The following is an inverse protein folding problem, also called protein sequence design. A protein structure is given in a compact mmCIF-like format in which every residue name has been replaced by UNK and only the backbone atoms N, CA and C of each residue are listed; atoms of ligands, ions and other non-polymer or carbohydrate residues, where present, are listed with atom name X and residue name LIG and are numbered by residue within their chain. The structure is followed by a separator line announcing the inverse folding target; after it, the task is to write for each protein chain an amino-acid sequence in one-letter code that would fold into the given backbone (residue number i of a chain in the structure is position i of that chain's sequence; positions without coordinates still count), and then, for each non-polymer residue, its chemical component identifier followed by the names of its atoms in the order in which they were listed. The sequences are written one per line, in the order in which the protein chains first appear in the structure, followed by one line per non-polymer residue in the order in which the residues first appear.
data_IF_663682476349
#
_entry.id   IF_663682476349
#
_cell.length_a   1.000
_cell.length_b   1.000
_cell.length_c   1.000
_cell.angle_alpha   90.00
_cell.angle_beta   90.00
_cell.angle_gamma   90.00
#
_symmetry.space_group_name_H-M   'P 1'
#
loop_
_entity.id
_entity.type
_entity.pdbx_description
1 polymer ?
#
# COMPACT_ATOMS: atom_id res chain seq x y z
N UNK A 1 -60.74 14.40 10.04
CA UNK A 1 -60.31 12.68 10.14
C UNK A 1 -59.69 12.35 8.62
N UNK A 2 -59.34 13.59 7.87
CA UNK A 2 -59.23 13.28 5.95
C UNK A 2 -57.45 13.31 6.64
N UNK A 3 -57.25 14.60 6.89
CA UNK A 3 -55.77 15.48 6.99
C UNK A 3 -54.68 14.39 7.75
N UNK A 4 -55.45 13.50 8.90
CA UNK A 4 -54.08 12.63 9.58
C UNK A 4 -54.30 10.82 8.60
N UNK A 5 -54.99 11.08 8.02
CA UNK A 5 -54.71 9.85 7.40
C UNK A 5 -54.11 10.16 5.99
N UNK A 6 -54.39 11.24 5.50
CA UNK A 6 -53.07 11.68 3.99
C UNK A 6 -51.53 11.84 4.84
N UNK A 7 -51.24 12.43 6.00
CA UNK A 7 -50.42 12.78 6.77
C UNK A 7 -49.25 11.19 7.01
N UNK A 8 -50.33 10.04 7.64
CA UNK A 8 -49.86 8.73 7.72
C UNK A 8 -49.55 8.07 6.53
N UNK A 9 -50.10 8.34 5.57
CA UNK A 9 -50.04 7.80 3.96
C UNK A 9 -48.57 8.17 3.67
N UNK A 10 -48.42 10.06 3.86
CA UNK A 10 -46.85 10.30 3.15
C UNK A 10 -46.33 9.85 4.01
N UNK A 11 -46.20 9.62 5.54
CA UNK A 11 -45.03 9.19 5.83
C UNK A 11 -44.46 8.06 5.93
N UNK A 12 -45.57 7.07 5.56
CA UNK A 12 -45.83 5.52 5.18
C UNK A 12 -45.18 5.86 3.79
N UNK A 13 -45.18 6.59 2.54
CA UNK A 13 -44.59 6.24 1.52
C UNK A 13 -43.22 6.68 1.99
N UNK A 14 -42.43 7.89 2.55
CA UNK A 14 -41.48 8.00 2.53
C UNK A 14 -40.43 7.39 3.24
N UNK A 15 -41.15 6.83 4.52
CA UNK A 15 -40.30 5.53 4.85
C UNK A 15 -40.04 4.60 4.18
N UNK A 16 -41.21 3.89 3.36
CA UNK A 16 -41.27 2.86 1.95
C UNK A 16 -40.01 3.24 1.26
N UNK A 17 -40.11 4.65 0.72
CA UNK A 17 -38.97 5.13 -0.41
C UNK A 17 -37.58 5.27 0.65
N UNK A 18 -37.56 5.65 2.06
CA UNK A 18 -36.28 5.62 2.60
C UNK A 18 -35.85 4.05 2.98
N UNK A 19 -36.76 2.82 3.05
CA UNK A 19 -36.36 1.59 3.27
C UNK A 19 -36.25 0.80 2.10
N UNK A 20 -36.90 1.12 0.84
CA UNK A 20 -37.09 0.12 -0.59
C UNK A 20 -35.25 0.39 -1.08
N UNK A 21 -34.95 1.44 -1.30
CA UNK A 21 -33.57 1.60 -2.06
C UNK A 21 -32.05 1.02 -0.98
N UNK A 22 -32.27 0.96 0.22
CA UNK A 22 -31.01 -0.07 1.06
C UNK A 22 -31.69 -1.38 0.85
N UNK A 23 -33.43 -1.93 0.82
CA UNK A 23 -33.53 -3.25 0.64
C UNK A 23 -33.22 -3.56 -0.54
N UNK A 24 -33.49 -3.00 -1.42
CA UNK A 24 -32.74 -3.52 -3.08
C UNK A 24 -31.47 -3.69 -3.12
N UNK A 25 -30.85 -2.19 -2.58
CA UNK A 25 -29.48 -2.95 -2.99
C UNK A 25 -28.66 -3.60 -1.95
N UNK A 26 -28.92 -4.24 -1.23
CA UNK A 26 -28.95 -5.72 -0.02
C UNK A 26 -29.16 -6.82 -0.61
N UNK A 27 -30.48 -6.71 -1.45
CA UNK A 27 -30.66 -8.00 -2.23
C UNK A 27 -30.36 -8.42 -3.72
N UNK A 28 -29.56 -7.35 -3.98
CA UNK A 28 -28.78 -7.03 -5.56
C UNK A 28 -27.26 -7.72 -4.87
N UNK A 29 -26.80 -7.21 -3.77
CA UNK A 29 -25.58 -7.27 -3.18
C UNK A 29 -25.30 -8.87 -2.82
N UNK A 30 -26.80 -9.31 -2.54
CA UNK A 30 -26.62 -10.89 -1.90
C UNK A 30 -26.85 -12.14 -3.22
N UNK A 31 -27.25 -11.53 -4.55
CA UNK A 31 -27.22 -12.36 -5.67
C UNK A 31 -26.70 -12.09 -6.36
N UNK A 32 -26.09 -13.11 -7.10
CA UNK A 32 -25.16 -13.36 -8.60
C UNK A 32 -25.08 -12.09 -9.82
N UNK A 33 -26.74 -11.96 -10.16
CA UNK A 33 -26.99 -11.37 -11.05
C UNK A 33 -27.66 -9.87 -10.36
N UNK A 34 -27.69 -9.77 -9.54
CA UNK A 34 -27.85 -7.99 -8.65
C UNK A 34 -26.45 -7.78 -8.59
N UNK A 35 -25.24 -9.02 -8.52
CA UNK A 35 -23.49 -7.81 -8.11
C UNK A 35 -23.36 -7.91 -9.57
N UNK A 36 -23.61 -8.85 -10.82
CA UNK A 36 -22.84 -8.62 -12.21
C UNK A 36 -23.49 -7.17 -12.29
N UNK A 37 -24.82 -7.38 -12.16
CA UNK A 37 -25.67 -5.89 -12.52
C UNK A 37 -24.99 -4.48 -11.99
N UNK A 38 -24.62 -4.99 -10.83
CA UNK A 38 -23.97 -3.48 -10.11
C UNK A 38 -22.81 -3.00 -10.42
N UNK A 39 -21.96 -3.68 -10.71
CA UNK A 39 -20.52 -3.60 -11.32
C UNK A 39 -20.56 -3.63 -12.50
N UNK A 40 -21.90 -3.81 -13.59
CA UNK A 40 -21.92 -2.76 -14.83
C UNK A 40 -22.52 -1.69 -15.04
N UNK A 41 -22.80 -1.49 -13.18
CA UNK A 41 -23.07 0.40 -13.06
C UNK A 41 -21.79 0.75 -12.85
N UNK A 42 -20.64 0.49 -12.36
CA UNK A 42 -19.87 0.89 -11.58
C UNK A 42 -19.14 2.30 -12.88
N UNK A 43 -18.80 1.72 -14.33
CA UNK A 43 -18.13 2.76 -15.10
C UNK A 43 -19.00 4.32 -15.13
N UNK A 44 -20.06 3.65 -14.89
CA UNK A 44 -21.09 5.27 -14.79
C UNK A 44 -21.06 5.97 -13.85
N UNK A 45 -21.05 5.54 -12.58
CA UNK A 45 -20.84 5.40 -11.19
C UNK A 45 -19.68 6.37 -10.89
N UNK A 46 -18.33 6.13 -11.36
CA UNK A 46 -17.11 6.25 -11.30
C UNK A 46 -17.09 7.33 -12.04
N UNK A 47 -17.43 7.52 -13.08
CA UNK A 47 -17.09 8.70 -14.40
C UNK A 47 -17.23 10.21 -13.54
N UNK A 48 -17.67 10.41 -12.22
CA UNK A 48 -17.74 11.92 -11.65
C UNK A 48 -16.82 11.92 -11.12
N UNK A 49 -15.91 10.94 -10.52
CA UNK A 49 -14.94 10.99 -9.79
C UNK A 49 -13.67 10.83 -10.96
N UNK A 50 -13.72 10.89 -11.97
CA UNK A 50 -12.91 10.55 -13.15
C UNK A 50 -12.20 9.01 -13.20
N UNK A 51 -12.76 8.54 -13.09
CA UNK A 51 -12.03 7.01 -12.99
C UNK A 51 -13.19 6.36 -13.66
N UNK A 52 -12.27 5.61 -14.71
CA UNK A 52 -12.54 4.63 -16.14
C UNK A 52 -12.40 3.20 -15.49
N UNK A 53 -13.54 2.35 -14.91
CA UNK A 53 -13.31 1.18 -15.15
C UNK A 53 -13.71 -0.25 -16.07
N UNK A 54 -13.49 -0.39 -16.54
CA UNK A 54 -13.80 -1.44 -17.11
C UNK A 54 -13.43 -3.16 -16.72
N UNK A 55 -14.31 -3.83 -16.85
CA UNK A 55 -13.94 -5.42 -16.89
C UNK A 55 -14.44 -6.53 -17.72
N UNK A 56 -13.89 -7.34 -18.49
CA UNK A 56 -14.71 -8.41 -19.14
C UNK A 56 -15.90 -9.14 -18.77
N UNK A 57 -15.42 -9.73 -17.38
CA UNK A 57 -16.37 -10.35 -16.75
C UNK A 57 -16.57 -10.65 -15.54
N UNK A 58 -17.71 -10.52 -14.43
CA UNK A 58 -17.72 -11.57 -13.25
C UNK A 58 -18.35 -12.61 -13.00
N UNK A 59 -18.10 -13.35 -11.69
CA UNK A 59 -18.70 -14.48 -11.76
C UNK A 59 -18.53 -14.46 -9.99
N UNK A 60 -19.63 -14.97 -9.71
CA UNK A 60 -20.33 -14.82 -8.07
C UNK A 60 -20.61 -13.77 -7.57
N UNK A 61 -20.79 -13.74 -6.51
CA UNK A 61 -21.79 -12.44 -5.85
C UNK A 61 -20.93 -11.72 -4.63
N UNK A 62 -21.27 -10.30 -4.56
CA UNK A 62 -20.45 -9.56 -3.70
C UNK A 62 -20.84 -9.83 -2.25
N UNK A 63 -21.74 -10.72 -1.86
CA UNK A 63 -21.69 -11.46 -0.05
C UNK A 63 -20.60 -12.68 -0.29
N UNK A 64 -20.17 -13.50 -1.05
CA UNK A 64 -19.17 -14.48 -0.60
C UNK A 64 -18.34 -13.97 -1.48
N UNK A 65 -17.67 -14.73 -2.60
CA UNK A 65 -16.84 -14.31 -3.44
C UNK A 65 -17.42 -14.11 -4.82
N UNK A 66 -16.80 -13.04 -4.92
CA UNK A 66 -16.49 -11.96 -6.58
C UNK A 66 -15.38 -12.40 -6.38
N UNK A 67 -15.19 -12.44 -7.96
CA UNK A 67 -14.47 -13.15 -9.24
C UNK A 67 -14.45 -11.55 -10.16
N UNK A 68 -13.39 -11.24 -10.55
CA UNK A 68 -13.48 -10.23 -11.74
C UNK A 68 -12.14 -10.78 -12.72
N UNK A 69 -12.98 -10.86 -13.93
CA UNK A 69 -11.76 -11.55 -15.24
C UNK A 69 -11.29 -9.93 -15.84
N UNK A 70 -10.27 -9.74 -16.13
CA UNK A 70 -9.41 -8.33 -16.48
C UNK A 70 -10.32 -7.01 -16.03
N UNK A 71 -10.17 -6.90 -14.60
CA UNK A 71 -10.62 -5.66 -14.46
C UNK A 71 -9.37 -4.38 -14.95
N UNK A 72 -10.17 -3.60 -15.20
CA UNK A 72 -8.95 -2.34 -15.14
C UNK A 72 -9.18 -0.89 -14.74
N UNK A 73 -8.68 -0.09 -14.66
CA UNK A 73 -8.90 1.51 -14.10
C UNK A 73 -8.17 2.48 -14.53
N UNK A 74 -8.29 3.45 -15.26
CA UNK A 74 -7.67 4.60 -14.92
C UNK A 74 -7.98 5.54 -14.28
N UNK A 75 -7.24 6.28 -13.74
CA UNK A 75 -7.15 7.22 -12.78
C UNK A 75 -6.51 7.95 -13.30
N UNK A 76 -6.91 9.49 -13.56
CA UNK A 76 -6.88 10.54 -14.43
C UNK A 76 -5.52 9.89 -15.83
N UNK A 77 -4.07 9.50 -15.47
CA UNK A 77 -3.45 8.93 -16.53
C UNK A 77 -2.54 7.70 -15.81
N UNK A 78 -3.18 7.43 -14.83
CA UNK A 78 -2.07 5.95 -13.98
C UNK A 78 -3.46 4.55 -14.80
N UNK A 79 -2.59 3.65 -15.33
CA UNK A 79 -3.81 2.76 -15.63
C UNK A 79 -2.88 1.55 -14.69
N UNK A 80 -4.27 0.75 -14.28
CA UNK A 80 -4.32 -0.18 -13.32
C UNK A 80 -4.86 -1.39 -14.47
N UNK A 81 -4.48 -2.37 -14.44
CA UNK A 81 -4.89 -3.41 -14.66
C UNK A 81 -4.72 -5.13 -14.00
N UNK A 82 -5.41 -5.56 -13.95
CA UNK A 82 -5.12 -7.35 -13.42
C UNK A 82 -5.69 -8.08 -14.17
N UNK A 83 -4.79 -9.24 -14.34
CA UNK A 83 -5.90 -10.73 -15.27
C UNK A 83 -7.20 -10.87 -14.55
N UNK A 84 -6.76 -11.03 -13.18
CA UNK A 84 -8.08 -11.35 -12.15
C UNK A 84 -7.91 -11.09 -10.74
N UNK A 85 -8.85 -10.47 -10.36
CA UNK A 85 -9.64 -10.37 -9.02
C UNK A 85 -10.36 -10.94 -8.35
N UNK A 86 -9.96 -11.64 -7.26
CA UNK A 86 -10.88 -12.47 -6.14
C UNK A 86 -11.03 -11.44 -4.91
N UNK A 87 -12.11 -11.52 -4.64
CA UNK A 87 -12.78 -10.39 -3.14
C UNK A 87 -13.86 -10.85 -2.81
N UNK A 88 -13.43 -11.15 -1.37
CA UNK A 88 -14.50 -11.50 -0.46
C UNK A 88 -14.36 -10.63 0.80
N UNK A 89 -15.75 -10.32 1.57
CA UNK A 89 -15.65 -9.20 2.03
C UNK A 89 -16.78 -9.73 3.00
N UNK A 90 -17.33 -8.72 4.31
CA UNK A 90 -17.76 -8.87 4.86
C UNK A 90 -19.34 -7.63 4.48
N UNK A 91 -20.16 -7.62 4.15
CA UNK A 91 -20.85 -6.55 3.19
C UNK A 91 -22.01 -6.03 4.99
N UNK A 92 -21.95 -7.14 5.60
CA UNK A 92 -22.54 -6.20 7.05
C UNK A 92 -21.63 -5.30 7.48
N UNK A 93 -20.58 -5.48 7.68
CA UNK A 93 -19.44 -4.45 8.47
C UNK A 93 -19.56 -3.14 8.12
N UNK A 94 -20.41 -2.95 7.04
CA UNK A 94 -20.55 -1.53 6.71
C UNK A 94 -21.94 -0.53 6.65
N UNK A 95 -22.45 -1.35 8.19
CA UNK A 95 -23.60 -1.09 9.18
C UNK A 95 -22.86 -0.48 10.38
N UNK A 96 -21.78 -0.77 10.16
CA UNK A 96 -20.65 -0.38 11.21
C UNK A 96 -19.40 0.45 10.85
N UNK A 97 -19.70 1.05 9.77
CA UNK A 97 -19.32 2.21 9.02
C UNK A 97 -17.65 1.72 8.48
N UNK A 98 -17.50 0.08 8.61
CA UNK A 98 -16.39 -0.29 8.66
C UNK A 98 -16.39 -1.30 6.75
N UNK A 99 -15.46 -0.85 5.98
CA UNK A 99 -15.15 -1.57 5.05
C UNK A 99 -14.12 -2.87 5.30
N UNK A 100 -14.96 -3.78 5.69
CA UNK A 100 -14.16 -5.50 5.69
C UNK A 100 -13.55 -6.13 4.63
N UNK A 101 -12.42 -6.46 4.48
CA UNK A 101 -12.41 -7.19 3.22
C UNK A 101 -11.44 -8.50 3.82
N UNK A 102 -11.93 -9.40 3.75
CA UNK A 102 -11.53 -10.83 4.61
C UNK A 102 -9.94 -11.09 3.80
N UNK A 103 -10.14 -11.28 2.15
CA UNK A 103 -9.26 -11.54 1.29
C UNK A 103 -9.70 -10.65 -0.12
N UNK A 104 -8.44 -10.05 -0.38
CA UNK A 104 -8.60 -9.39 -1.71
C UNK A 104 -7.44 -10.13 -2.06
N UNK A 105 -7.36 -10.91 -3.29
CA UNK A 105 -6.15 -11.33 -4.03
C UNK A 105 -6.04 -11.12 -6.01
N UNK A 106 -4.88 -10.64 -5.73
CA UNK A 106 -4.56 -9.72 -7.70
C UNK A 106 -3.67 -10.53 -8.09
N UNK A 107 -3.71 -10.75 -9.34
CA UNK A 107 -3.16 -12.04 -10.28
C UNK A 107 -2.15 -11.07 -11.64
N UNK A 108 -1.40 -11.44 -12.06
CA UNK A 108 -0.70 -10.60 -12.78
C UNK A 108 -1.47 -9.12 -13.26
N UNK A 109 -0.45 -8.41 -12.27
CA UNK A 109 -1.18 -6.98 -11.68
C UNK A 109 -0.29 -6.20 -13.00
N UNK A 110 -0.71 -5.29 -13.34
CA UNK A 110 -0.04 -3.95 -13.77
C UNK A 110 -0.22 -2.67 -13.62
N UNK A 111 0.81 -1.68 -13.31
CA UNK A 111 0.90 -0.54 -13.05
C UNK A 111 1.41 0.39 -13.73
N UNK A 112 0.95 1.00 -14.48
CA UNK A 112 1.48 1.80 -16.10
C UNK A 112 1.22 3.19 -15.21
N UNK A 113 2.11 3.89 -15.04
CA UNK A 113 2.37 5.63 -14.78
C UNK A 113 2.89 6.45 -16.05
N UNK A 114 2.16 7.48 -15.84
CA UNK A 114 2.66 8.52 -17.00
C UNK A 114 4.14 8.97 -16.70
N UNK A 115 5.50 9.11 -17.91
CA UNK A 115 6.49 9.58 -17.67
C UNK A 115 6.03 11.20 -16.44
N UNK A 116 7.40 11.28 -15.30
CA UNK A 116 7.03 11.85 -14.26
C UNK A 116 7.08 13.59 -15.02
N UNK A 117 6.12 14.23 -14.93
CA UNK A 117 6.36 15.72 -15.43
C UNK A 117 6.85 16.53 -14.65
N UNK A 118 7.83 17.31 -14.98
CA UNK A 118 8.73 18.16 -14.36
C UNK A 118 7.75 19.68 -13.80
N UNK A 119 6.97 19.09 -12.50
CA UNK A 119 6.30 20.05 -11.76
C UNK A 119 7.35 20.55 -11.08
N UNK A 120 7.49 22.46 -10.81
CA UNK A 120 8.24 22.96 -10.03
C UNK A 120 7.78 22.41 -8.55
N UNK A 121 8.58 22.13 -7.92
CA UNK A 121 8.77 21.48 -6.63
C UNK A 121 8.87 22.25 -5.61
N UNK A 122 7.36 21.74 -4.76
CA UNK A 122 6.89 22.41 -4.16
C UNK A 122 6.78 21.57 -2.58
N UNK A 123 6.96 22.40 -1.42
CA UNK A 123 7.44 20.96 -0.31
C UNK A 123 6.42 20.34 -0.22
N UNK A 124 6.50 18.87 -0.25
CA UNK A 124 5.33 18.52 0.44
C UNK A 124 4.81 18.43 1.63
N UNK A 125 2.76 18.55 1.56
CA UNK A 125 2.27 18.85 2.90
C UNK A 125 1.73 17.12 3.03
N UNK A 126 1.35 16.38 3.90
CA UNK A 126 0.65 15.18 4.01
C UNK A 126 -0.32 15.91 5.16
N UNK A 127 -1.28 15.74 4.53
CA UNK A 127 -2.52 15.72 5.36
C UNK A 127 -3.40 15.22 5.94
N UNK A 128 -4.21 15.70 7.05
CA UNK A 128 -4.56 14.48 7.42
C UNK A 128 -5.86 13.97 7.27
N UNK A 129 -5.35 12.23 7.57
CA UNK A 129 -6.40 11.22 6.92
C UNK A 129 -7.45 11.00 7.65
N UNK A 130 -8.33 11.49 7.34
CA UNK A 130 -9.55 10.88 8.10
C UNK A 130 -10.65 9.95 7.24
N UNK A 131 -10.50 9.02 7.60
CA UNK A 131 -11.58 8.23 6.38
C UNK A 131 -13.03 8.07 6.73
N UNK A 132 -13.83 8.50 6.55
CA UNK A 132 -15.12 8.28 6.68
C UNK A 132 -15.99 7.05 6.79
N UNK A 133 -14.94 6.06 6.14
CA UNK A 133 -15.48 4.92 6.71
C UNK A 133 -14.23 3.75 7.27
N UNK A 134 -14.05 3.16 8.33
CA UNK A 134 -12.53 2.35 8.32
C UNK A 134 -12.80 0.97 7.19
N UNK A 135 -11.15 1.19 6.79
CA UNK A 135 -10.85 0.40 5.92
C UNK A 135 -9.97 -1.15 6.37
N UNK A 136 -10.40 -2.02 6.79
CA UNK A 136 -9.88 -3.01 7.55
C UNK A 136 -9.78 -4.29 6.12
N UNK A 137 -8.44 -4.67 5.65
CA UNK A 137 -8.16 -6.07 4.99
C UNK A 137 -7.33 -6.97 5.92
N UNK A 138 -7.73 -8.37 5.83
CA UNK A 138 -7.59 -9.05 6.64
C UNK A 138 -6.15 -10.06 5.58
N UNK A 139 -6.29 -9.85 4.84
CA UNK A 139 -5.26 -10.75 3.80
C UNK A 139 -5.17 -9.77 2.62
N UNK A 140 -4.34 -9.30 1.91
CA UNK A 140 -4.17 -8.64 0.76
C UNK A 140 -3.08 -9.26 0.20
N UNK A 141 -2.91 -10.01 -0.90
CA UNK A 141 -1.86 -10.88 -2.10
C UNK A 141 -2.17 -10.41 -3.33
N UNK A 142 -0.77 -9.86 -3.97
CA UNK A 142 -0.45 -9.58 -5.12
C UNK A 142 0.51 -10.61 -5.66
N UNK A 143 0.09 -10.88 -7.09
CA UNK A 143 1.04 -11.97 -7.26
C UNK A 143 1.62 -11.70 -9.09
N UNK A 144 2.64 -11.79 -9.19
CA UNK A 144 3.33 -10.77 -10.28
C UNK A 144 2.74 -9.41 -10.71
N UNK A 145 3.24 -8.61 -9.92
CA UNK A 145 2.94 -7.07 -9.95
C UNK A 145 4.12 -6.46 -11.26
N UNK A 146 3.57 -5.92 -11.71
CA UNK A 146 4.45 -4.93 -13.16
C UNK A 146 4.22 -3.72 -13.02
N UNK A 147 5.28 -3.24 -12.64
CA UNK A 147 5.51 -1.92 -12.65
C UNK A 147 6.05 -1.28 -14.01
N UNK A 148 5.46 -0.39 -14.30
CA UNK A 148 5.92 0.48 -15.56
C UNK A 148 5.93 1.82 -15.88
N UNK A 149 6.71 2.61 -15.82
CA UNK A 149 6.93 3.92 -16.15
C UNK A 149 8.07 4.53 -16.95
N UNK A 150 7.46 5.11 -18.12
CA UNK A 150 8.83 5.21 -18.85
C UNK A 150 9.22 3.91 -19.67
N UNK A 151 10.60 3.96 -19.67
CA UNK A 151 11.59 2.68 -19.76
C UNK A 151 11.91 2.16 -18.72
N UNK A 152 11.38 2.41 -17.26
CA UNK A 152 11.51 1.72 -15.65
C UNK A 152 10.61 0.65 -15.68
N UNK A 153 10.84 -0.66 -15.88
CA UNK A 153 10.47 -2.08 -15.55
C UNK A 153 10.58 -2.48 -14.53
N UNK A 154 9.50 -2.81 -13.23
CA UNK A 154 10.03 -3.25 -12.20
C UNK A 154 9.34 -4.47 -12.20
N UNK A 155 9.43 -5.70 -11.82
CA UNK A 155 8.46 -6.61 -11.42
C UNK A 155 8.62 -7.42 -9.99
N UNK A 156 7.39 -7.21 -9.26
CA UNK A 156 7.32 -7.77 -8.33
C UNK A 156 6.68 -9.21 -8.50
N UNK A 157 7.51 -10.22 -7.41
CA UNK A 157 7.09 -11.34 -7.43
C UNK A 157 5.29 -11.75 -6.75
N UNK A 158 5.76 -11.16 -5.76
CA UNK A 158 4.92 -11.62 -4.42
C UNK A 158 4.75 -10.39 -3.64
N UNK A 159 3.31 -9.53 -3.36
CA UNK A 159 3.19 -8.99 -2.15
C UNK A 159 2.37 -9.74 -1.01
N UNK A 160 2.43 -9.36 -0.19
CA UNK A 160 0.93 -10.00 1.05
C UNK A 160 1.40 -8.92 2.15
N UNK A 161 0.15 -8.86 2.62
CA UNK A 161 -0.09 -7.70 3.76
C UNK A 161 -1.54 -7.19 4.46
N UNK A 162 -1.77 -7.68 5.59
CA UNK A 162 -2.54 -7.02 6.44
C UNK A 162 -3.10 -5.29 6.65
N UNK A 163 -3.61 -4.72 6.37
CA UNK A 163 -3.65 -3.77 6.59
C UNK A 163 -5.47 -3.44 7.38
N UNK A 164 -4.76 -2.55 8.46
CA UNK A 164 -6.29 -1.43 9.13
C UNK A 164 -6.02 0.01 9.29
N UNK A 165 -7.26 0.68 8.57
CA UNK A 165 -6.91 2.11 8.65
C UNK A 165 -8.49 2.57 9.62
N UNK A 166 -7.91 2.82 10.76
CA UNK A 166 -9.18 3.65 11.04
C UNK A 166 -9.31 4.83 11.61
N UNK A 167 -9.64 5.34 12.65
CA UNK A 167 -8.90 6.93 13.44
C UNK A 167 -8.11 6.78 14.41
N UNK A 168 -7.05 5.09 14.60
CA UNK A 168 -5.75 5.48 15.38
C UNK A 168 -4.85 5.45 14.58
N UNK A 169 -4.75 5.27 13.24
CA UNK A 169 -4.48 5.19 12.18
C UNK A 169 -4.08 3.98 11.11
N UNK A 170 -3.39 4.36 10.18
CA UNK A 170 -2.66 3.23 9.53
C UNK A 170 -1.99 2.15 10.23
N UNK A 171 -2.12 1.04 9.93
CA UNK A 171 -1.35 0.22 10.82
C UNK A 171 -1.17 -1.20 9.68
N UNK A 172 0.04 -1.66 9.28
CA UNK A 172 0.34 -2.37 8.50
C UNK A 172 0.97 -3.68 9.15
N UNK A 173 0.36 -4.97 8.97
CA UNK A 173 0.64 -6.28 9.47
C UNK A 173 1.26 -7.10 8.41
N UNK A 174 2.07 -7.92 9.10
CA UNK A 174 2.09 -9.29 8.43
C UNK A 174 2.85 -9.48 6.38
N UNK A 175 3.35 -7.86 6.83
CA UNK A 175 4.07 -7.50 5.38
C UNK A 175 4.93 -8.41 4.69
N UNK A 176 4.90 -8.86 3.28
CA UNK A 176 5.72 -10.05 3.00
C UNK A 176 6.11 -9.73 1.62
N UNK A 177 6.99 -9.21 1.58
CA UNK A 177 7.24 -8.80 0.05
C UNK A 177 8.46 -10.11 -0.49
N UNK A 178 8.09 -10.14 -1.63
CA UNK A 178 9.37 -10.85 -2.21
C UNK A 178 10.03 -10.47 -3.86
N UNK A 179 10.84 -9.73 -4.12
CA UNK A 179 11.18 -9.16 -5.63
C UNK A 179 12.57 -9.76 -5.61
N UNK A 180 13.17 -10.13 -6.84
CA UNK A 180 14.58 -10.84 -7.47
C UNK A 180 15.38 -10.98 -6.57
N UNK A 181 15.61 -11.78 -5.68
CA UNK A 181 16.15 -12.53 -4.25
C UNK A 181 15.93 -11.49 -3.02
N UNK A 182 15.31 -10.43 -3.01
CA UNK A 182 14.95 -9.81 -1.89
C UNK A 182 13.82 -10.37 -1.16
N UNK A 183 13.95 -10.53 0.41
CA UNK A 183 12.84 -10.97 0.87
C UNK A 183 12.58 -9.86 2.04
N UNK A 184 10.97 -9.03 2.03
CA UNK A 184 11.23 -7.93 2.91
C UNK A 184 9.90 -8.33 3.95
N UNK A 185 10.04 -8.79 5.35
CA UNK A 185 8.91 -8.36 6.29
C UNK A 185 8.90 -7.78 7.00
N UNK A 186 7.54 -7.95 7.74
CA UNK A 186 7.77 -6.52 9.14
C UNK A 186 5.71 -5.80 9.40
N UNK A 187 6.04 -4.99 9.89
CA UNK A 187 4.26 -4.49 10.80
C UNK A 187 4.89 -3.06 10.49
N UNK A 188 4.03 -1.80 9.99
CA UNK A 188 4.32 -0.91 10.52
C UNK A 188 3.37 0.07 10.72
N UNK A 189 3.46 1.03 11.18
CA UNK A 189 1.86 2.07 11.96
C UNK A 189 2.09 3.47 11.19
N UNK A 190 1.36 4.46 11.26
CA UNK A 190 1.08 5.98 10.70
C UNK A 190 0.21 5.92 11.70
N UNK A 191 0.48 7.44 12.29
CA UNK A 191 -0.54 8.25 13.24
C UNK A 191 -1.52 8.95 12.26
N UNK A 192 -2.98 9.27 12.05
CA UNK A 192 -3.76 9.83 11.21
C UNK A 192 -3.76 11.10 11.08
N UNK A 193 -3.15 11.63 11.86
CA UNK A 193 -2.80 13.09 12.18
C UNK A 193 -1.66 13.57 11.87
N UNK A 194 -1.40 14.72 11.99
CA UNK A 194 0.04 15.24 12.12
C UNK A 194 0.24 15.45 13.60
N UNK A 195 1.67 14.66 13.95
CA UNK A 195 2.59 15.14 12.89
C UNK A 195 2.74 13.89 11.97
N UNK A 196 1.76 12.96 12.23
CA UNK A 196 2.00 11.36 11.57
C UNK A 196 3.02 10.81 11.69
N UNK A 197 3.07 10.23 13.01
CA UNK A 197 4.22 9.24 13.96
C UNK A 197 4.20 8.34 13.00
N UNK A 198 5.06 8.00 12.90
CA UNK A 198 5.49 6.32 12.13
C UNK A 198 6.58 5.14 13.26
N UNK A 199 6.04 4.39 13.13
CA UNK A 199 6.49 3.40 14.00
C UNK A 199 6.54 2.23 13.22
N UNK A 200 7.63 1.25 13.20
CA UNK A 200 7.62 -0.20 13.10
C UNK A 200 8.96 -1.03 12.83
N UNK A 201 9.05 -2.23 12.45
CA UNK A 201 10.14 -2.85 12.39
C UNK A 201 9.54 -3.65 10.96
N UNK A 202 11.14 -3.47 10.52
CA UNK A 202 11.40 -4.76 9.12
C UNK A 202 12.46 -5.42 8.59
N UNK A 203 12.65 -6.50 8.72
CA UNK A 203 13.67 -7.47 8.19
C UNK A 203 13.62 -7.71 6.95
N UNK A 204 14.81 -7.71 6.59
CA UNK A 204 15.25 -7.73 4.91
C UNK A 204 16.29 -8.74 4.80
N UNK A 205 15.86 -9.42 4.27
CA UNK A 205 16.74 -10.80 3.59
C UNK A 205 17.19 -11.02 1.79
N UNK A 206 18.22 -10.79 1.99
CA UNK A 206 18.53 -10.51 0.66
C UNK A 206 19.73 -11.68 0.15
N UNK A 207 19.41 -12.24 -1.62
CA UNK A 207 20.30 -13.42 -1.46
C UNK A 207 21.64 -12.83 -2.31
N UNK A 208 23.01 -13.68 -2.35
CA UNK A 208 23.86 -13.82 -2.41
C UNK A 208 24.01 -13.45 -4.30
N UNK A 209 22.69 -14.09 -5.10
CA UNK A 209 22.69 -13.95 -6.65
C UNK A 209 22.39 -12.70 -6.97
N UNK A 210 22.28 -11.60 -5.57
CA UNK A 210 21.54 -10.46 -5.97
C UNK A 210 23.07 -9.28 -5.43
N UNK A 211 23.35 -9.61 -4.13
CA UNK A 211 24.49 -9.12 -3.93
C UNK A 211 26.27 -9.66 -3.86
N UNK A 212 26.37 -10.51 -4.42
CA UNK A 212 27.32 -10.98 -5.46
C UNK A 212 28.41 -12.16 -4.04
N UNK A 213 29.37 -12.88 -4.72
CA UNK A 213 29.99 -13.71 -3.86
C UNK A 213 31.05 -12.71 -3.40
N UNK A 214 31.72 -11.75 -3.26
CA UNK A 214 31.94 -10.57 -2.61
C UNK A 214 31.61 -10.08 -1.31
N UNK A 215 30.14 -10.03 -1.15
CA UNK A 215 29.47 -9.91 -0.24
C UNK A 215 28.62 -10.81 0.54
N UNK A 216 27.95 -11.37 -0.05
CA UNK A 216 27.35 -12.84 -0.01
C UNK A 216 25.59 -12.48 1.03
N UNK A 217 24.90 -13.43 1.25
CA UNK A 217 23.86 -12.83 1.63
C UNK A 217 23.67 -11.76 2.91
N UNK A 218 22.71 -11.07 2.46
CA UNK A 218 23.16 -9.76 3.59
C UNK A 218 21.47 -10.25 4.21
N UNK A 219 21.39 -9.80 5.78
CA UNK A 219 20.09 -9.71 6.45
C UNK A 219 19.81 -8.77 6.88
N UNK A 220 19.43 -8.26 6.99
CA UNK A 220 19.21 -6.74 8.19
C UNK A 220 17.97 -6.34 8.93
N UNK A 221 17.85 -5.85 10.02
CA UNK A 221 16.83 -5.24 10.79
C UNK A 221 16.34 -4.17 11.01
N UNK A 222 15.57 -3.35 10.41
CA UNK A 222 15.22 -1.74 10.16
C UNK A 222 14.08 -1.44 11.19
N UNK A 223 14.31 -0.60 12.30
CA UNK A 223 13.35 -0.05 12.90
C UNK A 223 13.31 1.49 12.56
N UNK A 224 11.99 1.65 12.34
CA UNK A 224 11.43 2.83 11.71
C UNK A 224 10.83 3.59 12.87
N UNK A 225 11.48 4.85 12.71
CA UNK A 225 11.04 5.64 13.79
C UNK A 225 10.25 7.32 13.39
N UNK A 226 9.97 8.28 14.08
CA UNK A 226 10.02 9.86 14.29
C UNK A 226 8.80 9.75 13.27
N UNK A 227 8.55 10.65 11.98
CA UNK A 227 7.61 11.37 11.80
C UNK A 227 7.15 10.61 9.98
N UNK A 228 6.01 10.81 9.52
CA UNK A 228 5.91 10.83 8.15
C UNK A 228 6.88 11.56 6.90
N UNK A 229 7.25 12.78 7.43
CA UNK A 229 8.07 14.02 6.82
C UNK A 229 9.96 13.93 7.40
N UNK A 230 9.71 13.42 8.67
CA UNK A 230 11.15 13.59 9.10
C UNK A 230 11.40 11.95 9.72
N UNK A 231 11.14 10.79 9.08
CA UNK A 231 11.59 9.28 9.00
C UNK A 231 13.33 9.04 9.84
N UNK A 232 13.34 8.80 10.79
CA UNK A 232 14.90 7.89 11.46
C UNK A 232 14.32 6.44 10.94
N UNK A 233 15.15 5.98 10.53
CA UNK A 233 15.79 4.77 10.33
C UNK A 233 17.00 4.03 11.20
N UNK A 234 16.80 3.11 11.57
CA UNK A 234 17.76 2.16 12.71
C UNK A 234 18.14 1.15 11.65
N UNK A 235 18.73 0.79 11.12
CA UNK A 235 19.30 -0.52 10.67
C UNK A 235 20.52 -1.11 11.00
N UNK A 236 20.16 -2.62 11.21
CA UNK A 236 21.39 -3.26 12.03
C UNK A 236 21.39 -4.04 11.14
N UNK A 237 22.53 -4.77 10.04
CA UNK A 237 23.44 -5.38 9.09
C UNK A 237 23.34 -6.73 10.63
N UNK A 238 22.82 -7.80 10.76
CA UNK A 238 23.40 -8.86 10.98
C UNK A 238 24.24 -10.23 10.30
N UNK A 239 24.00 -10.06 8.77
CA UNK A 239 24.96 -10.56 8.25
C UNK A 239 24.97 -9.75 6.98
N UNK A 240 26.74 -10.20 6.11
CA UNK A 240 27.20 -11.21 6.58
C UNK A 240 27.86 -10.69 7.70
N UNK A 241 28.39 -9.19 7.85
CA UNK A 241 29.23 -8.76 9.26
C UNK A 241 28.11 -7.64 9.69
N UNK A 242 28.26 -7.16 11.33
CA UNK A 242 27.72 -6.39 11.98
C UNK A 242 27.58 -5.11 11.35
N UNK A 243 26.76 -3.90 10.75
CA UNK A 243 26.47 -3.22 10.67
C UNK A 243 25.50 -2.33 10.91
N UNK A 244 25.88 -0.97 11.75
CA UNK A 244 24.66 -0.12 12.38
C UNK A 244 24.46 1.12 11.28
N UNK A 245 23.51 1.84 10.62
CA UNK A 245 23.46 2.75 9.89
C UNK A 245 22.31 3.11 10.49
N UNK A 246 22.13 4.49 11.48
CA UNK A 246 21.21 5.34 11.48
C UNK A 246 21.29 6.63 10.30
N UNK A 247 19.82 6.70 10.11
CA UNK A 247 19.48 7.60 8.57
C UNK A 247 18.47 8.68 9.57
N UNK A 248 18.24 9.37 9.30
CA UNK A 248 16.94 10.73 9.71
C UNK A 248 16.92 11.61 8.32
N UNK A 249 16.01 11.41 7.85
CA UNK A 249 15.38 12.14 6.63
C UNK A 249 15.13 13.46 7.00
N UNK A 250 14.93 14.49 6.14
CA UNK A 250 13.87 15.79 6.46
C UNK A 250 13.55 15.71 5.16
N UNK A 251 12.13 15.25 4.93
CA UNK A 251 11.23 15.24 3.48
C UNK A 251 10.46 17.01 3.64
N UNK A 252 10.24 18.02 4.87
CA UNK A 252 9.16 18.93 5.02
C UNK A 252 9.98 19.50 4.29
N UNK A 253 11.00 19.57 3.23
CA UNK A 253 11.83 21.00 2.43
C UNK A 253 11.39 20.48 1.39
N UNK A 254 11.83 21.70 0.57
CA UNK A 254 12.14 21.51 -0.81
C UNK A 254 12.88 20.57 -1.36
N UNK A 255 13.82 20.88 -1.27
CA UNK A 255 15.22 19.50 -1.29
C UNK A 255 15.08 19.17 -0.47
N UNK A 256 14.48 17.79 -0.35
CA UNK A 256 15.05 16.84 0.92
C UNK A 256 16.09 16.51 1.55
N UNK A 257 16.52 16.76 2.59
CA UNK A 257 17.70 16.43 3.38
C UNK A 257 18.44 15.08 3.88
N UNK A 258 19.12 15.30 3.97
CA UNK A 258 19.71 13.15 4.93
C UNK A 258 21.09 13.47 5.45
N UNK A 259 21.27 12.59 6.77
CA UNK A 259 22.06 12.76 7.38
C UNK A 259 22.17 11.05 7.68
N UNK A 260 23.01 10.31 7.43
CA UNK A 260 23.17 8.98 7.67
C UNK A 260 24.77 8.37 8.28
N UNK A 261 24.47 8.07 9.27
CA UNK A 261 25.91 7.42 9.90
C UNK A 261 25.84 6.03 10.16
N UNK A 262 26.84 5.76 9.72
CA UNK A 262 27.25 4.25 9.72
C UNK A 262 28.30 3.85 11.10
N UNK A 263 27.94 2.73 11.26
CA UNK A 263 28.70 2.46 12.49
C UNK A 263 29.48 0.95 12.46
N UNK A 264 30.30 0.41 12.26
CA UNK A 264 31.26 -0.92 12.66
C UNK A 264 32.26 -1.05 13.03
N UNK A 265 32.27 -2.24 13.92
CA UNK A 265 33.31 -2.51 14.98
C UNK A 265 34.52 -3.47 13.97
N UNK A 266 34.37 -3.75 13.07
CA UNK A 266 35.23 -4.36 12.49
C UNK A 266 34.48 -4.47 10.58
N UNK A 267 35.16 -4.10 9.63
CA UNK A 267 34.83 -4.27 8.33
C UNK A 267 35.93 -4.79 7.85
N UNK A 268 35.82 -6.28 7.17
CA UNK A 268 36.93 -6.36 5.57
C UNK A 268 36.24 -6.67 4.36
N UNK A 269 36.94 -6.12 3.51
CA UNK A 269 36.59 -6.15 2.19
C UNK A 269 37.40 -7.16 1.39
N UNK A 270 37.16 -8.15 0.77
CA UNK A 270 35.47 -8.71 0.91
C UNK A 270 34.87 -8.86 1.96
N UNK A 271 33.64 -8.77 1.99
CA UNK A 271 32.87 -8.80 3.27
C UNK A 271 32.48 -10.51 3.73
N UNK A 272 33.09 -11.38 2.13
CA UNK A 272 33.22 -13.14 2.18
C UNK A 272 34.56 -13.17 1.39
N UNK A 273 35.02 -14.13 2.29
CA UNK A 273 36.25 -14.87 1.68
C UNK A 273 37.86 -14.31 2.13
N UNK A 274 38.55 -14.48 1.62
CA UNK A 274 40.01 -13.99 1.90
C UNK A 274 40.31 -12.16 1.72
N UNK A 275 40.04 -11.61 3.20
CA UNK A 275 40.09 -9.99 3.16
C UNK A 275 41.35 -9.43 2.73
N UNK A 276 41.08 -8.88 1.62
CA UNK A 276 42.09 -7.70 0.94
C UNK A 276 42.28 -6.32 2.00
N UNK A 277 41.34 -5.94 2.09
CA UNK A 277 41.62 -4.59 3.23
C UNK A 277 40.77 -4.84 4.38
N UNK A 278 41.25 -4.60 5.20
CA UNK A 278 40.44 -4.69 6.83
C UNK A 278 40.83 -3.15 7.57
N UNK A 279 39.00 -2.34 7.63
CA UNK A 279 39.06 -1.20 8.74
C UNK A 279 38.80 -2.22 10.08
N UNK A 280 39.63 -1.44 11.43
CA UNK A 280 39.52 -1.66 12.41
C UNK A 280 37.76 -0.91 12.59
N UNK A 281 37.43 -0.72 13.68
CA UNK A 281 36.18 -0.23 14.44
C UNK A 281 36.31 1.14 14.05
N UNK A 282 34.88 2.02 13.22
CA UNK A 282 35.09 3.24 12.47
C UNK A 282 33.80 3.85 12.61
N UNK A 283 33.87 4.58 12.28
CA UNK A 283 32.42 5.46 11.67
C UNK A 283 32.65 6.51 10.75
N UNK A 284 31.07 6.31 9.75
CA UNK A 284 31.53 7.16 8.51
C UNK A 284 30.15 7.97 8.96
N UNK A 285 30.26 9.19 8.48
CA UNK A 285 28.55 10.25 8.23
C UNK A 285 28.83 11.34 7.43
N UNK A 286 27.58 10.62 6.83
CA UNK A 286 27.47 11.03 5.48
C UNK A 286 26.09 12.59 5.68
N UNK A 287 26.58 13.53 4.44
CA UNK A 287 25.28 14.62 4.76
C UNK A 287 24.74 15.35 3.81
N UNK A 288 23.74 15.70 3.45
CA UNK A 288 23.51 16.42 2.00
C UNK A 288 21.93 16.22 1.78
N UNK A 289 21.67 16.72 0.14
CA UNK A 289 20.72 16.81 -0.39
C UNK A 289 20.76 15.61 -1.57
N UNK A 290 20.10 15.36 -2.39
CA UNK A 290 20.18 13.84 -3.43
C UNK A 290 20.51 14.40 -4.46
N UNK A 291 20.30 16.27 -4.95
CA UNK A 291 21.16 17.00 -5.86
C UNK A 291 22.40 16.86 -5.98
N UNK A 292 23.01 16.82 -4.67
CA UNK A 292 24.65 16.64 -4.87
C UNK A 292 25.20 15.63 -4.84
N UNK A 293 24.54 14.61 -4.90
CA UNK A 293 25.44 13.34 -5.89
C UNK A 293 24.88 12.68 -7.07
N UNK A 294 25.48 13.36 -7.68
CA UNK A 294 25.22 12.71 -9.11
C UNK A 294 26.52 11.39 -9.29
N UNK A 295 25.72 10.31 -9.39
CA UNK A 295 26.65 8.85 -9.87
C UNK A 295 26.88 8.71 -11.30
#
# INVERSE_FOLDING_TARGET
MSVLRILLRLLAVIGMLAVIPPLLLVTLLLTESGSSWLISQLPVLLRPLDIQFSVASSRGSLRERLELNRPSIVLADNRFAAEQLILHWHPAAIFDRKLHIAALQLSDVRLQLPPAEETPPTPPELPDIMLPIALQVDQLLVERFLFEQGENRQTIQRAALALNFDERGLMLRDLHYEAGGVQLTGALSMAPVKPHVLDGTLELAADQSLTGEQVGAVQAVAHLQGTALEPKVELQLNAPTELRVHAALNLAQLEPGFELRAEWPGLSWPLQGAAMVSATAGSLTLSGVPSDYRL
#
